data_IF_362247377720
#
_entry.id   IF_362247377720
#
_cell.length_a   1.000
_cell.length_b   1.000
_cell.length_c   1.000
_cell.angle_alpha   90.00
_cell.angle_beta   90.00
_cell.angle_gamma   90.00
#
_symmetry.space_group_name_H-M   'P 1'
#
loop_
_entity.id
_entity.type
_entity.pdbx_description
1 polymer ?
#
# COMPACT_ATOMS: atom_id res chain seq x y z
N UNK A 1 14.00 6.16 -5.11
CA UNK A 1 12.91 6.04 -6.33
C UNK A 1 12.03 7.32 -6.75
N UNK A 2 11.81 7.59 -7.60
CA UNK A 2 11.39 9.51 -8.36
C UNK A 2 9.81 8.92 -7.87
N UNK A 3 8.98 9.49 -7.22
CA UNK A 3 7.63 9.79 -7.47
C UNK A 3 6.82 8.96 -8.42
N UNK A 4 7.36 9.10 -9.97
CA UNK A 4 6.91 9.17 -11.62
C UNK A 4 7.04 7.29 -11.62
N UNK A 5 7.87 7.37 -11.18
CA UNK A 5 8.37 5.57 -11.47
C UNK A 5 7.72 4.90 -10.26
N UNK A 6 7.37 5.76 -8.77
CA UNK A 6 6.55 4.71 -7.96
C UNK A 6 5.40 4.78 -9.12
N UNK A 7 4.61 5.75 -8.82
CA UNK A 7 3.12 5.82 -9.76
C UNK A 7 3.23 4.81 -10.45
N UNK A 8 3.56 4.59 -11.59
CA UNK A 8 4.01 3.70 -12.80
C UNK A 8 3.93 2.55 -12.15
N UNK A 9 4.58 1.90 -11.48
CA UNK A 9 4.87 0.45 -10.58
C UNK A 9 3.55 0.18 -10.00
N UNK A 10 3.01 1.30 -8.81
CA UNK A 10 1.60 0.88 -8.56
C UNK A 10 0.74 1.03 -9.21
N UNK A 11 0.50 1.37 -10.58
CA UNK A 11 -0.58 1.61 -11.55
C UNK A 11 -0.39 -0.07 -12.07
N UNK A 12 0.61 -0.12 -12.41
CA UNK A 12 0.82 -1.71 -13.32
C UNK A 12 0.87 -2.53 -12.21
N UNK A 13 0.86 -2.63 -10.88
CA UNK A 13 0.16 -3.79 -9.53
C UNK A 13 -0.88 -3.48 -9.66
N UNK A 14 -1.54 -2.55 -9.50
CA UNK A 14 -3.46 -2.16 -9.20
C UNK A 14 -3.38 -2.79 -7.87
N UNK A 15 -2.34 -3.52 -7.03
CA UNK A 15 -2.62 -3.89 -5.65
C UNK A 15 -1.50 -4.14 -4.90
N UNK A 16 -1.50 -3.66 -3.55
CA UNK A 16 -0.88 -3.96 -2.89
C UNK A 16 -1.02 -4.88 -1.78
N UNK A 17 -0.12 -6.03 -1.45
CA UNK A 17 -0.32 -6.55 -0.50
C UNK A 17 0.33 -5.72 1.32
N UNK A 18 -0.54 -6.01 1.75
CA UNK A 18 -0.74 -5.04 3.60
C UNK A 18 -0.31 -5.91 4.41
N UNK A 19 0.48 -6.30 4.75
CA UNK A 19 1.48 -7.27 5.77
C UNK A 19 1.66 -7.10 6.73
N UNK A 20 1.48 -7.43 7.95
CA UNK A 20 1.86 -7.78 9.71
C UNK A 20 2.63 -9.25 9.27
N UNK A 21 3.98 -9.09 10.07
CA UNK A 21 4.93 -10.07 10.19
C UNK A 21 5.64 -9.75 11.37
N UNK A 22 6.14 -11.11 12.20
CA UNK A 22 6.48 -10.91 13.50
C UNK A 22 7.63 -11.30 13.85
N UNK A 23 8.86 -11.94 12.55
CA UNK A 23 9.72 -12.83 12.47
C UNK A 23 10.34 -12.85 10.94
N UNK A 24 11.35 -11.94 11.13
CA UNK A 24 12.51 -11.67 10.13
C UNK A 24 12.61 -12.96 9.49
N UNK A 25 12.83 -13.84 9.89
CA UNK A 25 13.52 -15.09 9.21
C UNK A 25 12.68 -15.08 8.01
N UNK A 26 11.04 -14.85 8.66
CA UNK A 26 10.18 -15.07 7.14
C UNK A 26 9.76 -13.79 6.30
N UNK A 27 10.71 -12.99 6.47
CA UNK A 27 10.96 -11.74 5.04
C UNK A 27 11.34 -12.79 3.87
N UNK A 28 12.38 -13.42 4.19
CA UNK A 28 13.44 -13.84 2.34
C UNK A 28 12.07 -14.87 2.05
N UNK A 29 11.68 -15.98 2.34
CA UNK A 29 10.67 -16.45 2.14
C UNK A 29 9.16 -16.17 1.14
N UNK A 30 8.90 -15.10 2.16
CA UNK A 30 7.80 -13.82 1.67
C UNK A 30 8.16 -13.42 0.38
N UNK A 31 9.12 -12.80 0.41
CA UNK A 31 9.71 -11.85 -1.08
C UNK A 31 9.50 -13.10 -1.97
N UNK A 32 10.32 -14.06 -1.77
CA UNK A 32 10.08 -15.01 -2.90
C UNK A 32 8.53 -15.11 -3.46
N UNK A 33 8.05 -15.74 -2.45
CA UNK A 33 6.44 -15.77 -2.32
C UNK A 33 5.76 -14.98 -3.22
N UNK A 34 5.98 -13.46 -2.81
CA UNK A 34 5.15 -12.33 -3.96
C UNK A 34 5.49 -12.45 -5.15
N UNK A 35 7.10 -12.29 -5.02
CA UNK A 35 7.34 -12.43 -6.50
C UNK A 35 7.29 -13.60 -7.81
N UNK A 36 7.75 -14.44 -7.27
CA UNK A 36 7.05 -15.96 -8.04
C UNK A 36 5.62 -16.14 -8.45
N UNK A 37 4.68 -15.26 -7.38
CA UNK A 37 3.44 -15.02 -7.46
C UNK A 37 2.60 -13.97 -8.47
N UNK A 38 4.19 -13.39 -9.12
CA UNK A 38 3.72 -12.22 -10.10
C UNK A 38 3.47 -10.86 -9.10
N UNK A 39 3.55 -10.82 -8.03
CA UNK A 39 3.19 -9.53 -7.37
C UNK A 39 4.52 -9.16 -6.33
N UNK A 40 5.61 -8.13 -6.73
CA UNK A 40 7.02 -8.39 -6.48
C UNK A 40 6.73 -6.62 -5.96
N UNK A 41 5.56 -6.63 -4.99
CA UNK A 41 5.61 -5.28 -4.27
C UNK A 41 4.79 -6.10 -3.00
N UNK A 42 5.30 -4.88 -1.28
CA UNK A 42 4.44 -5.53 -0.22
C UNK A 42 4.36 -3.99 0.83
N UNK A 43 3.34 -3.95 1.10
CA UNK A 43 3.35 -2.56 2.00
C UNK A 43 3.68 -3.55 3.60
N UNK A 44 4.64 -3.69 4.33
CA UNK A 44 4.97 -4.27 5.57
C UNK A 44 4.85 -2.93 6.76
N UNK A 45 3.79 -3.44 7.50
CA UNK A 45 3.26 -2.17 8.56
C UNK A 45 4.08 -2.47 9.85
N UNK A 46 4.14 -1.43 10.70
CA UNK A 46 4.31 -1.12 11.60
C UNK A 46 4.03 -1.15 13.05
N UNK A 47 3.04 -2.73 12.68
CA UNK A 47 2.20 -2.90 13.80
C UNK A 47 2.73 -4.23 14.47
N UNK A 48 4.15 -4.37 14.09
CA UNK A 48 5.01 -5.18 14.94
C UNK A 48 6.62 -4.50 14.84
N UNK A 49 7.22 -4.89 15.92
CA UNK A 49 8.45 -4.33 16.90
C UNK A 49 9.45 -5.01 14.90
N UNK A 50 9.14 -6.20 14.22
CA UNK A 50 10.33 -6.68 13.11
C UNK A 50 10.25 -5.94 12.01
N UNK A 51 9.52 -4.78 12.18
CA UNK A 51 8.79 -4.51 10.48
C UNK A 51 9.73 -3.76 9.82
N UNK A 52 11.02 -2.60 10.66
CA UNK A 52 12.24 -2.63 10.23
C UNK A 52 12.94 -3.44 9.71
N UNK A 53 13.20 -4.21 10.43
CA UNK A 53 14.37 -5.57 9.95
C UNK A 53 13.82 -6.36 8.98
N UNK A 54 12.69 -6.64 8.42
CA UNK A 54 11.89 -7.33 7.82
C UNK A 54 11.83 -6.33 6.20
N UNK A 55 11.61 -4.93 6.21
CA UNK A 55 11.89 -4.22 5.48
C UNK A 55 13.45 -4.25 4.33
N UNK A 56 14.11 -4.08 5.85
CA UNK A 56 16.01 -4.02 5.51
C UNK A 56 16.41 -5.03 4.50
N UNK A 57 15.45 -6.47 5.33
CA UNK A 57 15.64 -7.78 4.70
C UNK A 57 15.26 -8.74 3.38
N UNK A 58 14.42 -7.97 3.23
CA UNK A 58 13.32 -7.68 1.81
C UNK A 58 13.88 -6.55 0.33
N UNK A 59 14.64 -5.87 1.20
CA UNK A 59 15.02 -4.78 0.20
C UNK A 59 16.64 -5.38 0.13
N UNK A 60 17.47 -5.86 1.10
CA UNK A 60 18.72 -6.63 0.70
C UNK A 60 18.39 -7.50 -0.04
N UNK A 61 17.32 -8.70 0.10
CA UNK A 61 17.27 -9.97 -0.94
C UNK A 61 16.74 -9.65 -2.17
N UNK A 62 15.48 -9.15 -2.28
CA UNK A 62 15.23 -8.68 -3.30
C UNK A 62 14.86 -6.99 -4.09
N UNK A 63 15.95 -6.43 -4.53
CA UNK A 63 16.49 -5.05 -4.31
C UNK A 63 15.01 -4.42 -5.45
N UNK A 64 14.53 -5.15 -6.33
CA UNK A 64 13.47 -5.25 -7.29
C UNK A 64 12.32 -4.46 -6.70
N UNK A 65 12.36 -5.60 -5.40
CA UNK A 65 10.72 -5.11 -5.03
C UNK A 65 10.42 -4.26 -4.75
N UNK A 66 9.19 -3.66 -5.02
CA UNK A 66 8.41 -2.46 -4.42
C UNK A 66 8.24 -2.61 -2.79
N UNK A 67 9.35 -1.93 -1.71
CA UNK A 67 8.97 -2.42 -0.66
C UNK A 67 8.28 -0.99 0.17
N UNK A 68 7.18 -1.10 0.96
CA UNK A 68 6.66 0.46 1.28
C UNK A 68 6.50 0.19 3.13
N UNK A 69 6.46 1.21 3.69
CA UNK A 69 6.17 0.94 5.00
C UNK A 69 4.67 1.38 5.57
N UNK A 70 4.12 0.62 5.86
CA UNK A 70 2.64 0.69 6.15
C UNK A 70 2.36 1.05 7.65
N UNK A 71 1.24 1.70 8.53
CA UNK A 71 1.23 2.50 9.49
C UNK A 71 2.40 3.18 10.57
N UNK A 72 2.80 4.02 9.45
CA UNK A 72 3.46 5.28 9.91
C UNK A 72 2.83 6.45 10.59
N UNK A 73 2.86 6.76 11.88
CA UNK A 73 2.11 7.58 12.52
C UNK A 73 2.78 8.67 12.87
N UNK A 74 3.62 8.44 13.01
CA UNK A 74 5.23 9.60 13.56
C UNK A 74 6.35 9.68 13.11
N UNK A 75 7.10 11.23 12.89
CA UNK A 75 8.10 11.54 12.21
C UNK A 75 9.18 10.42 12.58
N UNK A 76 9.36 9.54 13.61
CA UNK A 76 10.51 8.98 14.32
C UNK A 76 10.52 7.56 13.08
N UNK A 77 9.02 7.18 13.09
CA UNK A 77 8.64 5.91 12.26
C UNK A 77 9.07 6.08 10.74
N UNK A 78 8.68 7.54 10.14
CA UNK A 78 8.84 7.87 9.05
C UNK A 78 10.35 7.76 8.86
N UNK A 79 11.50 7.86 9.39
CA UNK A 79 12.60 7.88 9.56
C UNK A 79 13.09 7.00 9.64
N UNK A 80 12.61 6.04 10.02
CA UNK A 80 13.06 4.40 10.33
C UNK A 80 12.67 4.06 8.94
N UNK A 81 11.75 3.60 8.82
CA UNK A 81 11.41 3.23 7.01
C UNK A 81 12.18 3.87 6.28
N UNK A 82 12.01 4.91 6.10
CA UNK A 82 13.14 5.70 4.78
C UNK A 82 14.88 4.87 5.19
N UNK A 83 15.43 5.03 6.11
CA UNK A 83 16.38 4.49 6.24
C UNK A 83 16.65 3.32 6.21
N UNK A 84 15.87 2.13 6.64
CA UNK A 84 15.39 0.54 6.28
C UNK A 84 15.42 0.28 4.46
N UNK A 85 15.19 1.58 3.95
CA UNK A 85 15.33 0.98 2.66
C UNK A 85 13.70 0.98 1.99
N UNK A 86 12.58 1.57 2.93
CA UNK A 86 11.29 1.36 2.09
C UNK A 86 11.27 2.91 0.88
N UNK A 87 11.18 2.38 -0.23
CA UNK A 87 10.58 3.47 -0.86
C UNK A 87 9.19 4.47 -1.23
N UNK A 88 8.33 3.81 -0.25
CA UNK A 88 7.04 4.88 -0.26
C UNK A 88 6.77 4.60 1.75
N UNK A 89 5.63 5.36 2.06
CA UNK A 89 5.20 5.26 3.39
C UNK A 89 3.57 5.62 3.22
N UNK A 90 2.81 4.76 4.01
CA UNK A 90 1.26 5.08 4.77
C UNK A 90 1.48 4.99 5.46
N UNK A 91 0.00 5.82 6.04
CA UNK A 91 -1.02 5.86 7.17
C UNK A 91 -2.08 5.72 7.20
N UNK A 92 -2.94 5.40 8.41
CA UNK A 92 -4.40 5.36 8.31
C UNK A 92 -5.05 6.35 8.65
N UNK A 93 -4.42 7.17 8.79
CA UNK A 93 -5.05 9.03 9.21
C UNK A 93 -4.10 9.72 8.66
N UNK A 94 -4.61 11.06 8.37
CA UNK A 94 -3.75 12.24 8.11
C UNK A 94 -2.90 13.05 9.01
N UNK A 95 -1.76 13.33 8.89
CA UNK A 95 -1.35 13.99 10.29
C UNK A 95 0.12 14.88 9.60
N UNK A 96 -0.24 16.07 9.58
CA UNK A 96 0.50 17.26 8.79
C UNK A 96 1.54 17.42 9.19
N UNK A 97 2.11 17.19 10.71
CA UNK A 97 3.50 16.86 10.74
C UNK A 97 4.49 16.12 10.11
N UNK A 98 3.64 14.76 9.97
CA UNK A 98 4.54 13.62 9.35
C UNK A 98 4.50 13.84 7.56
N UNK A 99 3.34 14.36 7.17
CA UNK A 99 3.01 15.16 5.56
C UNK A 99 4.23 16.14 5.40
N UNK A 100 4.70 16.59 6.22
CA UNK A 100 5.34 18.11 6.14
C UNK A 100 7.02 17.31 5.96
N UNK A 101 6.99 16.62 6.86
CA UNK A 101 8.52 16.03 7.06
C UNK A 101 8.58 15.15 5.84
N UNK A 102 7.79 14.31 5.36
CA UNK A 102 8.00 13.27 4.45
C UNK A 102 8.37 14.42 3.12
N UNK A 103 7.52 15.46 2.91
CA UNK A 103 8.08 16.60 2.13
C UNK A 103 9.27 17.13 1.95
N UNK A 104 9.42 17.27 3.00
CA UNK A 104 11.26 17.64 3.39
C UNK A 104 12.14 17.05 3.04
N UNK A 105 11.98 15.67 3.25
CA UNK A 105 12.52 14.40 3.19
C UNK A 105 12.59 14.05 1.28
N UNK A 106 11.90 14.24 0.66
CA UNK A 106 11.85 14.04 -0.79
C UNK A 106 10.95 12.74 -0.60
N UNK A 107 10.59 12.41 0.32
CA UNK A 107 9.91 10.68 0.74
C UNK A 107 8.18 10.61 0.15
N UNK A 108 8.42 9.81 -0.74
CA UNK A 108 6.77 9.64 -0.90
C UNK A 108 5.84 9.10 0.06
N UNK A 109 4.77 9.70 0.67
CA UNK A 109 4.22 9.45 1.70
C UNK A 109 2.30 9.62 1.10
N UNK A 110 1.70 8.94 1.13
CA UNK A 110 0.12 8.39 1.57
C UNK A 110 -0.48 8.76 2.58
N UNK A 111 -1.11 9.93 2.72
CA UNK A 111 -1.76 9.85 4.20
C UNK A 111 -2.94 9.06 4.38
N UNK A 112 -3.82 8.96 5.39
CA UNK A 112 -5.33 8.39 5.22
C UNK A 112 -6.05 9.16 4.99
N UNK A 113 -7.26 8.97 4.45
CA UNK A 113 -8.41 9.91 4.46
C UNK A 113 -9.44 9.59 4.46
N UNK A 114 -10.66 9.56 5.17
CA UNK A 114 -12.24 9.11 5.15
C UNK A 114 -13.26 10.07 4.72
N UNK A 115 -12.65 11.50 4.83
CA UNK A 115 -13.73 12.98 4.97
C UNK A 115 -13.21 13.88 3.85
N UNK A 116 -14.28 14.57 2.93
CA UNK A 116 -13.67 15.56 2.14
C UNK A 116 -12.54 16.85 2.73
N UNK A 117 -12.86 16.81 4.09
CA UNK A 117 -11.41 17.78 4.55
C UNK A 117 -10.38 17.41 5.00
N UNK A 118 -10.15 16.06 5.12
CA UNK A 118 -9.05 14.97 4.75
C UNK A 118 -8.41 15.19 3.75
N UNK A 119 -9.06 15.28 2.81
CA UNK A 119 -8.26 15.60 1.33
C UNK A 119 -8.31 16.38 0.94
N UNK A 120 -8.80 17.70 1.31
CA UNK A 120 -8.23 19.28 1.00
C UNK A 120 -6.94 19.34 2.12
N UNK A 121 -6.81 18.73 3.40
CA UNK A 121 -5.51 18.69 3.73
C UNK A 121 -4.46 18.39 3.17
N UNK A 122 -4.69 17.25 2.42
CA UNK A 122 -3.46 16.94 1.85
C UNK A 122 -3.39 17.21 0.22
N UNK A 123 -4.64 17.80 -0.17
CA UNK A 123 -4.02 19.00 -1.37
C UNK A 123 -3.63 20.16 -1.11
N UNK A 124 -3.69 20.79 -0.34
CA UNK A 124 -3.39 22.33 0.35
C UNK A 124 -1.76 21.91 0.33
N UNK A 125 -1.42 20.86 0.59
CA UNK A 125 0.12 20.30 1.06
C UNK A 125 0.61 19.43 -0.24
N UNK A 126 -0.16 19.51 -1.54
CA UNK A 126 0.25 19.12 -2.43
C UNK A 126 0.40 17.46 -3.06
N UNK A 127 0.12 16.99 -1.69
CA UNK A 127 -0.15 15.27 -2.21
C UNK A 127 -1.40 14.94 -2.44
N UNK A 128 -1.00 14.02 -3.58
CA UNK A 128 -2.32 13.81 -4.52
C UNK A 128 -2.59 12.06 -4.22
N UNK A 129 -1.63 11.30 -3.58
CA UNK A 129 -1.95 9.91 -3.63
C UNK A 129 -2.08 9.84 -2.38
N UNK A 130 -3.66 9.34 -2.02
CA UNK A 130 -4.32 9.71 -0.63
C UNK A 130 -4.63 7.89 0.11
N UNK A 131 -4.66 7.33 1.31
CA UNK A 131 -4.92 5.76 1.39
C UNK A 131 -6.31 6.35 2.11
N UNK A 132 -7.45 5.58 1.27
CA UNK A 132 -8.66 5.61 1.89
C UNK A 132 -9.31 4.47 2.62
N UNK A 133 -8.78 4.62 3.80
CA UNK A 133 -9.40 3.61 5.25
C UNK A 133 -10.07 3.97 6.64
N UNK A 134 -10.95 3.12 7.01
CA UNK A 134 -10.91 1.62 6.54
C UNK A 134 -11.90 1.72 5.01
N UNK A 135 -11.85 0.86 3.76
CA UNK A 135 -12.27 1.67 2.74
C UNK A 135 -13.75 0.73 2.79
N UNK A 136 -13.95 -0.52 3.22
CA UNK A 136 -15.04 -1.31 3.52
C UNK A 136 -15.98 -0.51 4.43
N UNK A 137 -15.32 -0.33 5.94
CA UNK A 137 -16.40 0.08 6.72
C UNK A 137 -17.21 1.51 6.53
N UNK A 138 -15.69 2.26 5.71
CA UNK A 138 -16.24 3.43 5.23
C UNK A 138 -17.03 3.58 4.08
N UNK A 139 -18.05 2.49 4.07
CA UNK A 139 -19.45 2.32 2.89
C UNK A 139 -18.72 1.89 1.40
N UNK A 140 -17.05 1.56 0.98
CA UNK A 140 -16.98 0.83 -0.23
C UNK A 140 -16.37 1.14 -1.36
N UNK A 141 -16.63 0.61 -2.08
CA UNK A 141 -16.59 1.70 -3.72
C UNK A 141 -17.35 2.76 -4.04
N UNK A 142 -18.62 2.85 -3.46
CA UNK A 142 -19.70 4.00 -3.52
C UNK A 142 -18.94 4.96 -2.94
N UNK A 143 -19.05 4.74 -1.58
CA UNK A 143 -18.42 6.07 -0.82
C UNK A 143 -16.77 6.90 -1.04
N UNK A 144 -16.32 5.96 -2.05
CA UNK A 144 -14.82 6.20 -2.56
C UNK A 144 -15.13 7.14 -3.76
N UNK A 145 -16.70 6.44 -4.95
CA UNK A 145 -16.87 7.12 -6.24
C UNK A 145 -17.33 8.70 -5.77
N UNK A 146 -18.00 8.43 -4.56
CA UNK A 146 -18.82 9.75 -4.13
C UNK A 146 -17.82 10.61 -3.83
N UNK A 147 -16.87 10.35 -3.23
CA UNK A 147 -15.43 11.46 -2.50
C UNK A 147 -14.74 12.06 -3.53
N UNK A 148 -14.57 10.79 -4.75
CA UNK A 148 -13.84 11.56 -5.43
C UNK A 148 -14.11 12.09 -6.57
N UNK A 149 -15.55 12.37 -6.91
CA UNK A 149 -16.06 13.22 -7.88
C UNK A 149 -15.68 14.94 -7.48
N UNK A 150 -15.97 15.32 -7.10
CA UNK A 150 -15.27 17.05 -6.70
C UNK A 150 -14.17 16.84 -6.58
N UNK A 151 -13.12 16.02 -6.45
CA UNK A 151 -11.84 16.04 -7.18
C UNK A 151 -11.19 15.75 -7.91
N UNK A 152 -12.09 15.47 -8.75
CA UNK A 152 -11.63 14.53 -9.97
C UNK A 152 -10.85 15.50 -11.36
N UNK A 153 -10.92 16.82 -10.60
CA UNK A 153 -10.19 17.67 -12.24
C UNK A 153 -8.75 17.73 -11.18
N UNK A 154 -8.70 17.56 -9.85
CA UNK A 154 -6.99 17.88 -9.15
C UNK A 154 -6.23 16.87 -9.11
N UNK A 155 -6.63 15.66 -9.90
CA UNK A 155 -5.02 14.75 -10.12
C UNK A 155 -5.26 14.21 -9.34
N UNK A 156 -5.81 13.86 -7.96
CA UNK A 156 -6.10 13.38 -7.00
C UNK A 156 -6.25 11.67 -7.26
N UNK A 157 -5.58 10.94 -6.80
CA UNK A 157 -5.48 9.59 -6.71
C UNK A 157 -5.37 9.04 -5.76
N UNK A 158 -6.00 7.33 -5.18
CA UNK A 158 -7.03 6.79 -3.99
C UNK A 158 -6.21 5.65 -4.36
N UNK A 159 -5.75 4.71 -3.05
CA UNK A 159 -5.20 3.34 -2.40
C UNK A 159 -6.25 2.89 -1.20
N UNK A 160 -7.63 2.08 -1.70
CA UNK A 160 -8.30 1.99 -0.82
C UNK A 160 -7.78 1.09 -0.50
N UNK A 161 -8.14 0.84 0.99
CA UNK A 161 -7.39 -0.31 2.24
C UNK A 161 -8.52 -0.35 3.36
N UNK A 162 -8.37 -2.08 3.49
CA UNK A 162 -9.02 -2.44 4.36
C UNK A 162 -10.38 -3.00 4.21
N UNK A 163 -10.77 -4.09 4.45
CA UNK A 163 -12.29 -5.04 4.21
C UNK A 163 -11.78 -5.02 2.42
N UNK A 164 -11.06 -4.67 1.67
CA UNK A 164 -10.68 -5.05 0.54
C UNK A 164 -10.68 -6.45 0.30
N UNK A 165 -11.10 -7.41 -0.71
CA UNK A 165 -10.61 -8.42 -0.72
C UNK A 165 -11.11 -9.01 -2.43
N UNK A 166 -10.63 -10.05 -2.93
CA UNK A 166 -10.66 -10.67 -3.80
C UNK A 166 -12.39 -10.55 -4.75
N UNK A 167 -13.01 -10.55 -4.21
CA UNK A 167 -14.79 -10.56 -4.74
C UNK A 167 -14.95 -9.04 -4.94
N UNK A 168 -14.36 -8.10 -4.15
CA UNK A 168 -14.76 -6.65 -4.27
C UNK A 168 -13.80 -5.57 -5.13
N UNK A 169 -12.68 -6.46 -5.15
CA UNK A 169 -11.26 -5.99 -5.65
C UNK A 169 -12.01 -5.10 -7.46
N UNK A 170 -12.61 -6.01 -7.83
CA UNK A 170 -13.10 -5.02 -8.97
C UNK A 170 -13.58 -3.99 -9.13
N UNK A 171 -14.35 -3.68 -8.48
CA UNK A 171 -14.97 -2.61 -7.62
C UNK A 171 -14.58 -1.56 -7.40
N UNK A 172 -13.47 -1.58 -6.71
CA UNK A 172 -12.35 -0.37 -6.14
C UNK A 172 -11.80 -0.13 -7.62
N UNK A 173 -11.21 -1.39 -8.13
CA UNK A 173 -10.25 -1.11 -9.62
C UNK A 173 -11.12 -0.03 -10.83
N UNK A 174 -12.48 -0.09 -10.63
CA UNK A 174 -13.13 0.31 -11.90
C UNK A 174 -13.43 1.76 -11.35
N UNK A 175 -13.09 2.21 -10.44
CA UNK A 175 -12.56 4.01 -10.05
C UNK A 175 -11.48 4.14 -11.03
N UNK A 176 -11.60 5.07 -11.97
CA UNK A 176 -10.56 5.77 -12.41
C UNK A 176 -9.38 6.78 -11.38
N UNK A 177 -10.41 7.37 -10.74
CA UNK A 177 -9.20 7.71 -9.54
C UNK A 177 -8.28 7.32 -8.13
N UNK A 178 -8.75 5.27 -8.85
CA UNK A 178 -7.98 4.31 -7.88
C UNK A 178 -6.74 3.72 -8.45
N UNK A 179 -5.47 3.81 -7.84
CA UNK A 179 -4.22 3.61 -8.46
C UNK A 179 -3.79 2.47 -8.23
N UNK A 180 -4.13 1.82 -6.88
CA UNK A 180 -4.07 0.52 -6.83
C UNK A 180 -5.24 0.38 -5.48
N UNK A 181 -5.09 -0.97 -4.62
CA UNK A 181 -6.04 -1.38 -3.47
C UNK A 181 -5.28 -2.24 -2.75
N UNK A 182 -5.00 -1.67 -1.43
CA UNK A 182 -4.30 -2.77 -0.51
C UNK A 182 -4.93 -3.73 0.07
N UNK A 183 -4.58 -5.36 -0.01
CA UNK A 183 -4.96 -6.34 0.11
C UNK A 183 -3.97 -6.98 1.49
N UNK A 184 -5.05 -7.11 2.67
CA UNK A 184 -4.18 -8.26 3.49
C UNK A 184 -4.69 -10.14 3.50
N UNK A 185 -5.77 -9.82 2.59
CA UNK A 185 -5.73 -11.31 2.09
C UNK A 185 -4.63 -11.94 1.22
N UNK A 186 -3.73 -11.76 1.01
CA UNK A 186 -2.76 -12.06 0.03
C UNK A 186 -1.85 -12.67 0.88
N UNK A 187 -1.26 -11.96 1.65
CA UNK A 187 -0.35 -12.49 3.03
C UNK A 187 -0.79 -12.28 4.22
N UNK A 188 -1.55 -13.43 5.04
CA UNK A 188 -2.30 -13.15 6.21
C UNK A 188 -1.32 -13.52 7.16
N UNK A 189 -0.91 -12.98 8.12
CA UNK A 189 -0.04 -12.80 9.35
C UNK A 189 -0.12 -14.66 9.54
N UNK A 190 -1.33 -15.13 9.79
CA UNK A 190 -1.12 -17.07 10.35
C UNK A 190 -0.63 -17.71 9.19
N UNK A 191 -1.46 -17.20 8.07
CA UNK A 191 -0.64 -18.14 6.61
C UNK A 191 1.45 -17.68 6.85
N UNK A 192 1.78 -16.45 7.09
CA UNK A 192 3.22 -16.24 6.87
C UNK A 192 3.85 -16.76 8.35
N UNK A 193 2.71 -17.48 9.37
CA UNK A 193 3.93 -17.35 10.74
C UNK A 193 3.25 -19.20 10.75
N UNK A 194 2.44 -19.63 9.73
CA UNK A 194 2.69 -21.32 9.47
C UNK A 194 3.66 -21.63 8.44
N UNK A 195 4.14 -20.90 7.67
CA UNK A 195 5.03 -20.86 6.58
C UNK A 195 4.64 -21.89 5.23
N UNK A 196 3.07 -21.35 4.78
CA UNK A 196 2.87 -21.31 4.11
C UNK A 196 2.61 -20.22 2.83
N UNK A 197 3.50 -20.25 1.63
CA UNK A 197 3.90 -19.81 0.79
C UNK A 197 3.24 -20.23 -0.32
N UNK A 198 2.78 -21.07 -0.86
CA UNK A 198 2.11 -21.96 -1.68
C UNK A 198 0.86 -21.10 -1.07
N UNK A 199 -0.26 -20.95 -0.36
CA UNK A 199 -1.06 -20.35 -0.37
C UNK A 199 -0.99 -18.93 -0.58
N UNK A 200 0.30 -17.87 -0.36
CA UNK A 200 0.62 -16.65 -0.72
C UNK A 200 1.22 -16.36 -2.57
N UNK A 201 1.87 -17.69 -2.84
CA UNK A 201 2.08 -17.68 -4.10
C UNK A 201 0.79 -17.15 -5.39
N UNK A 202 -0.43 -18.49 -4.32
CA UNK A 202 -1.44 -18.28 -5.52
C UNK A 202 -2.64 -17.29 -5.32
N UNK A 203 -2.73 -16.74 -4.29
CA UNK A 203 -3.08 -15.27 -3.54
C UNK A 203 -2.71 -14.66 -4.71
N UNK A 204 -1.36 -14.04 -4.87
CA UNK A 204 -0.85 -13.31 -6.14
C UNK A 204 -1.57 -13.55 -7.40
N UNK A 205 -1.13 -15.00 -7.74
CA UNK A 205 -1.46 -15.34 -9.03
C UNK A 205 -2.62 -14.89 -9.60
N UNK A 206 -4.13 -15.15 -8.64
CA UNK A 206 -5.15 -14.90 -8.80
C UNK A 206 -5.80 -13.25 -8.95
N UNK A 207 -4.55 -12.51 -7.85
CA UNK A 207 -4.65 -11.18 -8.21
C UNK A 207 -4.55 -10.49 -9.40
N UNK A 208 -3.05 -11.42 -10.09
CA UNK A 208 -2.35 -10.71 -10.97
C UNK A 208 -3.36 -11.49 -12.46
N UNK A 209 -4.21 -12.55 -12.80
CA UNK A 209 -5.01 -13.14 -13.73
C UNK A 209 -5.68 -12.11 -13.72
N UNK A 210 -6.91 -11.51 -12.25
CA UNK A 210 -8.46 -10.87 -12.47
C UNK A 210 -7.48 -8.97 -12.94
N UNK A 211 -6.60 -8.56 -12.60
CA UNK A 211 -6.17 -7.26 -13.07
C UNK A 211 -5.66 -7.38 -14.69
N UNK A 212 -5.20 -8.86 -15.33
CA UNK A 212 -4.51 -8.64 -16.23
C UNK A 212 -5.99 -8.89 -17.49
N UNK A 213 -6.87 -9.85 -16.87
CA UNK A 213 -7.89 -9.61 -17.95
C UNK A 213 -9.09 -8.73 -18.19
N UNK A 214 -8.43 -7.89 -16.80
CA UNK A 214 -9.13 -6.08 -17.49
C UNK A 214 -8.66 -5.20 -18.21
N UNK A 215 -7.18 -5.26 -18.32
CA UNK A 215 -6.40 -4.93 -19.25
C UNK A 215 -6.38 -5.12 -20.44
N UNK A 216 -6.82 -5.88 -21.39
CA UNK A 216 -7.00 -6.87 -22.44
C UNK A 216 -8.21 -6.50 -22.86
#
# INVERSE_FOLDING_TARGET
MKLTELTARLESARVVPVIAIDDVAAAHPLADALAEGGLPIAEITFRTAAAGDVIEAIRTHRPEMLVGAGTVLDVETLKEASGRGAVFAVAPGFDRVVVEEALKMGFPFFPGIMTPTDIQAALSLGVKILKFFPAGAAGGPKMLKSLAGPYAHTGVRFNPTGGVNLGNLPDYLAIAAVIAAGGTWIAKRDTIAGGDWDTIRENCRQVVELVGARNG
#
